data_IF_778428933107
#
_entry.id   IF_778428933107
#
_cell.length_a   1.000
_cell.length_b   1.000
_cell.length_c   1.000
_cell.angle_alpha   90.00
_cell.angle_beta   90.00
_cell.angle_gamma   90.00
#
_symmetry.space_group_name_H-M   'P 1'
#
loop_
_entity.id
_entity.type
_entity.pdbx_description
1 polymer ?
#
# COMPACT_ATOMS: atom_id res chain seq x y z
N UNK A 1 12.63 23.05 26.16
CA UNK A 1 11.53 21.96 25.38
C UNK A 1 10.65 22.34 24.35
N UNK A 2 11.06 23.56 23.38
CA UNK A 2 10.15 24.02 22.62
C UNK A 2 9.22 22.79 21.43
N UNK A 3 7.91 23.00 21.98
CA UNK A 3 6.88 22.64 21.45
C UNK A 3 7.19 22.95 19.62
N UNK A 4 7.32 22.02 19.07
CA UNK A 4 7.39 22.21 17.30
C UNK A 4 6.13 22.00 17.00
N UNK A 5 5.48 22.79 16.46
CA UNK A 5 3.93 22.86 16.11
C UNK A 5 4.18 21.88 15.01
N UNK A 6 2.57 21.07 15.46
CA UNK A 6 2.02 20.09 14.67
C UNK A 6 1.77 20.54 12.91
N UNK A 7 2.03 20.06 12.66
CA UNK A 7 1.53 19.95 11.08
C UNK A 7 -0.09 20.88 10.99
N UNK A 8 0.26 22.13 9.83
CA UNK A 8 -0.89 23.12 10.17
C UNK A 8 -2.06 22.41 9.63
N UNK A 9 -3.18 22.90 10.11
CA UNK A 9 -4.86 21.82 9.86
C UNK A 9 -4.58 22.68 8.41
N UNK A 10 -3.82 23.61 7.62
CA UNK A 10 -3.83 23.96 6.20
C UNK A 10 -3.38 22.63 5.26
N UNK A 11 -1.97 22.48 5.62
CA UNK A 11 -0.92 21.14 5.20
C UNK A 11 -2.14 20.02 5.27
N UNK A 12 -2.50 19.27 6.24
CA UNK A 12 -3.70 18.37 6.30
C UNK A 12 -5.22 18.76 5.37
N UNK A 13 -5.63 19.58 5.20
CA UNK A 13 -6.56 20.31 4.33
C UNK A 13 -6.33 19.79 3.30
N UNK A 14 -4.62 20.88 2.92
CA UNK A 14 -4.03 20.43 1.34
C UNK A 14 -4.02 18.76 1.34
N UNK A 15 -3.55 18.50 1.69
CA UNK A 15 -3.19 16.45 1.76
C UNK A 15 -5.02 16.13 1.20
N UNK A 16 -5.79 15.83 2.23
CA UNK A 16 -7.30 15.90 1.88
C UNK A 16 -7.62 15.98 0.65
N UNK A 17 -7.41 16.90 0.26
CA UNK A 17 -7.81 18.16 -0.90
C UNK A 17 -7.06 17.20 -2.61
N UNK A 18 -5.88 16.94 -1.88
CA UNK A 18 -5.06 16.35 -3.22
C UNK A 18 -5.43 14.53 -3.03
N UNK A 19 -5.81 14.38 -2.02
CA UNK A 19 -6.26 12.75 -2.24
C UNK A 19 -8.02 12.63 -2.42
N UNK A 20 -9.15 13.96 -2.66
CA UNK A 20 -10.20 13.46 -3.14
C UNK A 20 -9.90 13.90 -4.52
N UNK A 21 -9.10 14.89 -4.83
CA UNK A 21 -9.27 14.98 -6.33
C UNK A 21 -8.52 13.71 -7.10
N UNK A 22 -7.50 13.25 -6.64
CA UNK A 22 -7.11 12.36 -7.61
C UNK A 22 -7.55 11.07 -7.50
N UNK A 23 -8.24 10.59 -6.44
CA UNK A 23 -8.96 9.50 -6.03
C UNK A 23 -10.31 9.47 -6.86
N UNK A 24 -10.99 10.36 -7.11
CA UNK A 24 -11.96 10.81 -7.68
C UNK A 24 -11.71 9.67 -9.12
N UNK A 25 -11.00 9.63 -9.58
CA UNK A 25 -10.51 8.54 -10.67
C UNK A 25 -11.87 7.41 -10.43
N UNK A 26 -11.87 7.00 -9.34
CA UNK A 26 -12.43 5.67 -8.80
C UNK A 26 -14.32 6.05 -9.07
N UNK A 27 -14.40 7.09 -9.06
CA UNK A 27 -16.22 7.06 -9.94
C UNK A 27 -15.99 6.62 -11.21
N UNK A 28 -15.32 6.53 -11.97
CA UNK A 28 -15.23 5.74 -13.11
C UNK A 28 -15.99 3.83 -12.87
N UNK A 29 -14.64 3.85 -11.98
CA UNK A 29 -14.28 2.46 -11.69
C UNK A 29 -14.18 2.73 -10.17
N UNK A 30 -15.31 1.13 -9.23
CA UNK A 30 -14.91 2.08 -7.72
C UNK A 30 -13.86 1.38 -7.60
N UNK A 31 -13.14 0.18 -8.14
CA UNK A 31 -11.91 -0.86 -7.67
C UNK A 31 -10.74 0.10 -8.01
N UNK A 32 -10.83 1.37 -8.91
CA UNK A 32 -10.08 2.27 -8.54
C UNK A 32 -9.67 3.13 -7.54
N UNK A 33 -10.74 3.68 -6.60
CA UNK A 33 -10.47 4.10 -5.32
C UNK A 33 -9.45 3.48 -4.83
N UNK A 34 -9.02 2.10 -4.62
CA UNK A 34 -8.89 1.74 -3.96
C UNK A 34 -6.93 1.12 -4.17
N UNK A 35 -6.99 1.33 -5.56
CA UNK A 35 -5.94 0.30 -6.55
C UNK A 35 -5.53 1.90 -7.46
N UNK A 36 -5.80 2.76 -8.55
CA UNK A 36 -4.86 3.57 -8.86
C UNK A 36 -4.46 4.64 -8.24
N UNK A 37 -6.23 4.89 -8.00
CA UNK A 37 -6.59 6.19 -6.79
C UNK A 37 -5.61 6.31 -5.62
N UNK A 38 -5.26 5.32 -5.00
CA UNK A 38 -4.09 4.95 -3.93
C UNK A 38 -2.89 5.24 -4.09
N UNK A 39 -2.42 4.86 -5.58
CA UNK A 39 -0.88 4.92 -5.29
C UNK A 39 -0.90 6.40 -5.96
N UNK A 40 -1.77 6.90 -6.60
CA UNK A 40 -1.08 8.09 -7.47
C UNK A 40 -1.89 9.32 -6.43
N UNK A 41 -2.10 9.19 -5.59
CA UNK A 41 -2.68 10.19 -4.13
C UNK A 41 -1.39 9.81 -3.37
N UNK A 42 -0.89 8.35 -3.24
CA UNK A 42 0.71 8.92 -2.37
C UNK A 42 1.83 9.52 -3.29
N UNK A 43 1.91 9.53 -4.66
CA UNK A 43 2.62 10.18 -5.34
C UNK A 43 2.71 11.49 -5.20
N UNK A 44 1.22 11.99 -5.25
CA UNK A 44 0.90 13.22 -5.89
C UNK A 44 1.58 13.82 -4.54
N UNK A 45 0.68 13.44 -3.53
CA UNK A 45 1.14 13.76 -2.13
C UNK A 45 2.78 14.16 -2.24
N UNK A 46 3.58 12.78 -2.36
CA UNK A 46 5.37 12.88 -1.98
C UNK A 46 5.65 14.33 -2.91
N UNK A 47 5.43 14.12 -4.16
CA UNK A 47 5.72 15.46 -5.31
C UNK A 47 5.21 16.78 -4.49
N UNK A 48 3.98 17.32 -4.54
CA UNK A 48 3.42 18.29 -4.17
C UNK A 48 3.93 18.73 -2.67
N UNK A 49 4.41 18.20 -1.66
CA UNK A 49 4.81 18.66 -0.51
C UNK A 49 6.21 18.59 -0.41
N UNK A 50 7.20 17.97 -1.22
CA UNK A 50 8.15 18.02 -1.25
C UNK A 50 8.52 19.46 -1.73
N UNK A 51 8.13 19.62 -2.86
CA UNK A 51 7.88 21.09 -3.42
C UNK A 51 7.91 21.83 -2.79
N UNK A 52 6.69 22.19 -1.64
CA UNK A 52 6.73 23.27 -0.59
C UNK A 52 7.61 22.84 0.44
N UNK A 53 8.35 22.08 0.37
CA UNK A 53 9.82 22.15 1.57
C UNK A 53 11.17 22.32 1.06
N UNK A 54 11.12 22.36 -0.76
CA UNK A 54 12.74 22.14 -1.18
C UNK A 54 13.71 23.01 -0.43
N UNK A 55 13.29 23.98 0.58
CA UNK A 55 14.58 24.44 1.25
C UNK A 55 14.74 23.66 2.76
N UNK A 56 13.73 22.58 2.92
CA UNK A 56 14.81 21.72 4.26
C UNK A 56 14.77 20.74 3.80
N UNK A 57 15.17 20.13 2.17
CA UNK A 57 14.97 18.72 1.87
C UNK A 57 16.69 18.35 2.28
N UNK A 58 17.15 17.42 3.02
CA UNK A 58 18.13 16.80 3.42
C UNK A 58 18.41 15.51 2.09
N UNK A 59 19.33 14.85 2.67
CA UNK A 59 19.68 13.62 1.64
C UNK A 59 17.86 12.52 2.42
N UNK A 60 17.59 12.48 3.54
CA UNK A 60 16.68 11.49 4.19
C UNK A 60 15.70 11.41 4.05
N UNK A 61 15.50 13.04 3.56
CA UNK A 61 13.89 13.41 3.56
C UNK A 61 14.08 13.38 2.11
N UNK A 62 14.40 13.67 1.12
CA UNK A 62 14.91 13.53 -0.51
C UNK A 62 14.19 11.60 -0.61
N UNK A 63 15.19 10.84 0.11
CA UNK A 63 15.28 9.37 -0.06
C UNK A 63 13.68 9.10 0.58
N UNK A 64 13.29 9.56 1.67
CA UNK A 64 11.92 9.34 2.17
C UNK A 64 10.66 9.65 1.08
N UNK A 65 10.84 10.75 0.63
CA UNK A 65 9.83 11.41 -0.22
C UNK A 65 10.03 10.26 -2.03
N UNK A 66 11.32 10.24 -2.18
CA UNK A 66 11.17 9.38 -3.70
C UNK A 66 10.80 8.28 -3.37
N UNK A 67 10.84 7.94 -2.38
CA UNK A 67 10.46 5.93 -1.88
C UNK A 67 9.23 6.18 -1.62
N UNK A 68 8.06 7.08 -1.00
CA UNK A 68 6.62 7.68 -1.60
C UNK A 68 6.31 7.48 -3.17
N UNK A 69 6.71 8.19 -2.99
CA UNK A 69 6.63 8.80 -4.83
C UNK A 69 7.02 7.21 -5.36
N UNK A 70 7.95 6.61 -5.48
CA UNK A 70 8.38 5.89 -6.52
C UNK A 70 7.18 4.35 -6.14
N UNK A 71 6.96 4.17 -4.78
CA UNK A 71 5.73 3.08 -4.65
C UNK A 71 4.60 3.64 -5.45
N UNK A 72 4.31 4.65 -5.11
CA UNK A 72 3.20 5.57 -5.64
C UNK A 72 2.66 5.22 -7.55
N UNK A 73 3.82 5.77 -7.89
CA UNK A 73 4.11 5.75 -9.23
C UNK A 73 3.91 4.28 -9.82
N UNK A 74 5.23 3.33 -9.33
CA UNK A 74 4.93 2.16 -9.61
C UNK A 74 3.94 1.03 -9.60
N UNK A 75 3.44 1.26 -8.58
CA UNK A 75 1.84 0.87 -8.17
C UNK A 75 0.99 0.89 -8.94
N UNK A 76 0.66 2.22 -9.49
CA UNK A 76 -0.11 2.87 -10.41
C UNK A 76 -0.37 2.20 -11.62
N UNK A 77 1.15 2.63 -12.37
CA UNK A 77 1.56 1.98 -13.40
C UNK A 77 1.62 0.50 -13.33
N UNK A 78 1.52 -0.05 -12.77
CA UNK A 78 1.83 -2.04 -12.79
C UNK A 78 0.20 -2.38 -12.62
N UNK A 79 -0.71 -1.74 -11.97
CA UNK A 79 -1.79 -1.98 -11.96
C UNK A 79 -2.64 -1.61 -13.26
N UNK A 80 -2.41 -0.58 -14.33
CA UNK A 80 -2.55 -0.18 -14.97
C UNK A 80 -2.40 -1.34 -16.22
N UNK A 81 -0.81 -1.13 -16.22
CA UNK A 81 -0.55 -2.31 -16.99
C UNK A 81 -0.84 -3.63 -17.07
N UNK A 82 -1.62 -3.89 -16.53
CA UNK A 82 -1.85 -5.10 -15.88
C UNK A 82 -3.41 -5.11 -16.29
N UNK A 83 -3.78 -4.17 -16.29
CA UNK A 83 -5.70 -4.02 -17.33
C UNK A 83 -5.37 -4.53 -18.49
N UNK A 84 -4.29 -4.35 -19.41
CA UNK A 84 -3.98 -4.79 -20.95
C UNK A 84 -3.61 -6.28 -20.59
N UNK A 85 -3.41 -6.78 -19.56
CA UNK A 85 -2.80 -8.61 -19.49
C UNK A 85 -4.05 -9.38 -20.06
N UNK A 86 -3.99 -10.34 -20.67
CA UNK A 86 -5.03 -11.56 -21.11
C UNK A 86 -5.27 -12.17 -19.66
N UNK A 87 -4.56 -12.50 -18.81
CA UNK A 87 -4.53 -13.45 -17.85
C UNK A 87 -5.21 -12.86 -16.66
N UNK A 88 -5.98 -11.54 -16.66
CA UNK A 88 -6.33 -10.32 -15.67
C UNK A 88 -7.88 -10.48 -16.68
N UNK A 89 -8.34 -11.06 -17.87
CA UNK A 89 -9.73 -10.60 -17.94
C UNK A 89 -10.60 -10.55 -17.75
N UNK A 90 -10.28 -11.93 -17.26
CA UNK A 90 -11.55 -12.37 -16.03
C UNK A 90 -11.76 -12.01 -14.92
N UNK A 91 -11.02 -11.42 -14.02
CA UNK A 91 -10.84 -10.35 -13.08
C UNK A 91 -10.58 -9.50 -13.07
N UNK A 92 -10.90 -8.52 -14.29
CA UNK A 92 -11.55 -7.19 -14.72
C UNK A 92 -12.50 -7.38 -15.33
N UNK A 93 -13.16 -8.40 -15.67
CA UNK A 93 -14.29 -8.34 -16.15
C UNK A 93 -15.50 -8.38 -14.99
N UNK A 94 -15.46 -9.12 -13.65
CA UNK A 94 -15.94 -9.24 -12.72
C UNK A 94 -15.71 -7.97 -11.89
N UNK A 95 -14.53 -7.51 -11.70
CA UNK A 95 -14.30 -6.19 -11.21
C UNK A 95 -15.73 -5.25 -11.61
N UNK A 96 -15.98 -4.72 -13.17
CA UNK A 96 -16.54 -4.22 -13.75
C UNK A 96 -18.21 -4.45 -13.55
N UNK A 97 -18.75 -5.12 -13.75
CA UNK A 97 -19.83 -5.67 -13.11
C UNK A 97 -19.78 -5.32 -11.48
N UNK A 98 -19.40 -5.53 -10.90
CA UNK A 98 -19.21 -5.15 -9.32
C UNK A 98 -19.34 -3.64 -9.32
N UNK A 99 -18.48 -2.78 -9.43
CA UNK A 99 -18.98 -1.47 -10.01
C UNK A 99 -20.04 -0.94 -10.22
N UNK A 100 -20.97 -1.61 -11.45
CA UNK A 100 -21.96 -1.26 -11.46
C UNK A 100 -22.80 -1.10 -10.38
N UNK A 101 -22.66 -2.39 -9.68
CA UNK A 101 -24.01 -2.74 -8.73
C UNK A 101 -23.70 -1.51 -6.83
N UNK A 102 -22.84 -0.82 -7.02
CA UNK A 102 -22.24 -0.16 -5.99
C UNK A 102 -23.52 1.43 -6.03
N UNK A 103 -24.17 1.71 -4.80
CA UNK A 103 -24.92 3.10 -5.03
C UNK A 103 -24.45 4.22 -5.26
N UNK A 104 -24.59 5.52 -5.23
CA UNK A 104 -23.97 6.19 -5.54
C UNK A 104 -23.46 7.21 -4.49
N UNK A 105 -24.23 6.79 -2.92
CA UNK A 105 -23.71 6.99 -1.95
C UNK A 105 -22.83 6.60 -1.36
N UNK A 106 -22.71 5.09 -1.68
CA UNK A 106 -21.67 3.98 -1.29
C UNK A 106 -20.21 4.62 -2.07
N UNK A 107 -20.48 4.48 -3.27
CA UNK A 107 -19.50 5.37 -3.47
C UNK A 107 -18.60 6.47 -3.51
N UNK A 108 -19.59 7.85 -2.96
CA UNK A 108 -19.49 8.69 -2.02
C UNK A 108 -18.59 8.65 -0.62
N UNK A 109 -18.75 7.63 -0.17
CA UNK A 109 -18.69 7.16 1.43
C UNK A 109 -17.09 6.50 1.03
N UNK A 110 -17.17 5.71 0.60
CA UNK A 110 -15.68 4.79 0.37
C UNK A 110 -14.75 5.89 -0.53
N UNK A 111 -15.11 6.91 -1.41
CA UNK A 111 -14.12 8.25 -1.45
C UNK A 111 -13.72 8.96 -0.72
N UNK A 112 -14.69 9.18 0.17
CA UNK A 112 -14.03 10.17 1.41
C UNK A 112 -13.43 9.16 2.10
N UNK A 113 -14.13 8.36 2.46
CA UNK A 113 -13.18 7.21 3.23
C UNK A 113 -11.65 7.04 2.88
N UNK A 114 -11.34 6.21 2.25
CA UNK A 114 -9.88 6.25 1.43
C UNK A 114 -9.25 7.43 0.91
N UNK A 115 -10.23 8.75 1.03
CA UNK A 115 -9.24 10.09 1.14
C UNK A 115 -8.19 10.19 2.49
N UNK A 116 -9.10 9.98 3.24
CA UNK A 116 -8.34 9.93 4.88
C UNK A 116 -7.38 8.93 4.97
N UNK A 117 -7.96 7.46 4.61
CA UNK A 117 -6.94 6.82 4.57
C UNK A 117 -5.49 6.96 3.98
N UNK A 118 -5.74 7.46 2.98
CA UNK A 118 -4.24 7.88 2.60
C UNK A 118 -3.75 9.71 2.80
N UNK A 119 -4.52 10.12 3.68
CA UNK A 119 -3.78 11.36 4.23
C UNK A 119 -3.23 10.78 5.51
N UNK A 120 -4.14 9.73 6.08
CA UNK A 120 -3.54 8.73 7.40
C UNK A 120 -1.88 8.20 6.82
N UNK A 121 -1.98 7.54 5.73
CA UNK A 121 -0.95 6.17 5.28
C UNK A 121 0.36 7.44 5.04
N UNK A 122 -0.27 8.91 4.31
CA UNK A 122 0.82 9.61 3.96
C UNK A 122 1.78 10.51 4.86
N UNK A 123 0.84 10.70 6.29
CA UNK A 123 1.13 11.73 7.72
C UNK A 123 2.64 11.20 7.60
N UNK A 124 3.28 9.98 8.10
CA UNK A 124 4.68 9.95 8.22
C UNK A 124 5.61 11.03 7.53
N UNK A 125 5.46 10.93 5.80
CA UNK A 125 6.35 11.92 5.17
C UNK A 125 6.22 13.04 5.33
N UNK A 126 4.93 13.87 5.45
CA UNK A 126 4.39 15.00 5.80
C UNK A 126 4.66 15.53 6.69
N UNK A 127 4.56 14.57 8.17
CA UNK A 127 5.30 15.21 9.49
C UNK A 127 6.67 15.10 9.64
N UNK A 128 7.08 14.53 9.09
CA UNK A 128 8.83 14.77 8.59
C UNK A 128 9.59 15.76 7.95
N UNK A 129 8.61 16.20 7.06
CA UNK A 129 8.87 17.97 6.40
C UNK A 129 8.49 18.49 7.71
N UNK A 130 7.60 18.89 7.85
CA UNK A 130 7.00 19.47 8.59
C UNK A 130 7.78 20.13 9.49
N UNK A 131 8.61 18.77 10.34
CA UNK A 131 9.65 18.84 11.78
C UNK A 131 10.79 19.22 11.43
N UNK A 132 11.49 19.04 10.08
CA UNK A 132 12.40 19.39 9.34
C UNK A 132 12.68 20.93 9.30
N UNK A 133 11.47 21.25 9.01
CA UNK A 133 11.26 22.77 8.59
C UNK A 133 11.18 23.69 9.45
N UNK A 134 11.33 22.76 10.86
CA UNK A 134 11.03 23.56 12.00
C UNK A 134 12.15 23.24 12.77
N UNK A 135 13.09 22.80 11.98
CA UNK A 135 14.54 22.50 12.40
C UNK A 135 15.19 21.30 13.83
N UNK A 136 14.00 20.68 13.48
CA UNK A 136 13.87 19.10 14.06
C UNK A 136 14.93 18.02 13.38
N UNK A 137 15.58 17.29 14.40
CA UNK A 137 16.49 16.33 13.90
C UNK A 137 15.43 14.75 13.66
N UNK A 138 15.59 14.31 12.95
CA UNK A 138 14.83 13.09 12.29
C UNK A 138 16.07 11.61 12.71
N UNK A 139 16.32 10.88 13.46
CA UNK A 139 17.22 10.18 13.74
C UNK A 139 16.54 8.71 13.56
N UNK A 140 15.32 8.83 13.48
CA UNK A 140 14.26 7.45 12.73
C UNK A 140 14.12 7.27 11.50
N UNK A 141 14.85 8.45 10.68
CA UNK A 141 14.07 8.44 9.02
C UNK A 141 15.09 7.75 8.33
N UNK A 142 16.19 7.18 8.77
CA UNK A 142 17.11 6.57 8.24
C UNK A 142 16.78 4.97 8.16
N UNK A 143 16.05 4.79 9.50
CA UNK A 143 15.73 3.27 9.58
C UNK A 143 14.77 3.29 8.86
N UNK A 144 13.63 3.87 9.10
CA UNK A 144 12.11 3.66 8.27
C UNK A 144 12.44 3.66 6.94
N UNK A 145 13.70 4.61 6.25
CA UNK A 145 13.18 4.59 4.61
C UNK A 145 14.48 3.30 4.26
N UNK A 146 15.49 2.66 4.91
CA UNK A 146 15.99 1.65 4.85
C UNK A 146 14.98 0.46 4.88
N UNK A 147 14.17 0.39 5.79
CA UNK A 147 13.01 -0.05 5.83
C UNK A 147 11.42 -0.37 4.45
N UNK A 148 11.48 1.07 4.04
CA UNK A 148 10.87 1.42 3.08
C UNK A 148 11.30 0.46 1.34
N UNK A 149 12.88 1.19 1.08
CA UNK A 149 13.34 0.78 0.55
C UNK A 149 13.34 -1.27 0.14
N UNK A 150 13.69 -1.71 1.59
CA UNK A 150 13.77 -3.44 1.58
C UNK A 150 11.92 -3.59 0.79
N UNK A 151 11.25 -3.13 1.26
CA UNK A 151 9.80 -3.38 1.34
C UNK A 151 9.17 -2.88 -0.15
N UNK A 152 9.85 -1.94 -0.78
CA UNK A 152 9.54 -1.36 -2.30
C UNK A 152 10.77 -2.20 -3.16
N UNK A 153 11.52 -2.86 -2.34
CA UNK A 153 11.99 -3.98 -3.84
C UNK A 153 11.56 -5.44 -3.97
N UNK A 154 11.05 -5.72 -2.19
CA UNK A 154 10.56 -7.17 -2.29
C UNK A 154 9.04 -7.26 -3.18
N UNK A 155 8.36 -5.74 -2.72
CA UNK A 155 7.14 -5.54 -3.89
C UNK A 155 7.31 -6.14 -5.17
N UNK A 156 8.49 -5.02 -5.75
CA UNK A 156 8.20 -4.81 -7.10
C UNK A 156 8.96 -6.25 -7.78
N UNK A 157 10.22 -6.87 -6.72
CA UNK A 157 10.66 -8.42 -7.49
C UNK A 157 9.82 -9.44 -7.20
N UNK A 158 8.36 -9.40 -6.61
CA UNK A 158 7.93 -10.32 -6.26
C UNK A 158 6.43 -10.18 -7.45
N UNK A 159 6.51 -8.77 -8.08
CA UNK A 159 5.44 -8.96 -9.02
C UNK A 159 5.90 -8.73 -10.57
N UNK A 160 7.25 -8.49 -10.65
CA UNK A 160 8.13 -8.85 -11.70
C UNK A 160 8.00 -9.79 -12.00
N UNK A 161 8.10 -10.62 -10.73
CA UNK A 161 8.23 -12.19 -11.39
C UNK A 161 7.07 -12.82 -11.39
N UNK A 162 6.08 -12.64 -10.57
CA UNK A 162 4.52 -13.17 -11.11
C UNK A 162 4.26 -12.89 -12.10
N UNK A 163 4.31 -11.81 -12.68
CA UNK A 163 3.99 -10.95 -14.32
C UNK A 163 4.84 -11.72 -15.04
N UNK A 164 6.63 -12.41 -14.81
CA UNK A 164 6.74 -12.71 -16.03
C UNK A 164 6.13 -14.28 -15.64
N UNK A 165 6.25 -15.18 -14.60
CA UNK A 165 5.43 -16.36 -14.82
C UNK A 165 4.24 -16.49 -15.49
N UNK A 166 3.63 -15.41 -14.81
CA UNK A 166 2.26 -15.70 -15.42
C UNK A 166 1.70 -15.45 -17.14
N UNK A 167 2.64 -14.27 -17.64
CA UNK A 167 2.93 -14.74 -19.24
C UNK A 167 3.46 -15.61 -19.48
N UNK A 168 4.17 -16.62 -19.25
CA UNK A 168 5.02 -17.64 -19.75
C UNK A 168 3.66 -18.88 -19.48
N UNK A 169 3.22 -19.19 -18.52
CA UNK A 169 2.36 -20.03 -17.38
C UNK A 169 0.82 -19.58 -17.00
N UNK A 170 -0.15 -19.14 -18.05
CA UNK A 170 -1.04 -18.87 -17.45
C UNK A 170 -2.02 -19.23 -16.41
N UNK A 171 -1.89 -20.54 -16.19
CA UNK A 171 -2.88 -22.01 -15.79
C UNK A 171 -2.14 -22.80 -14.48
N UNK A 172 -1.22 -21.65 -14.20
CA UNK A 172 0.01 -22.30 -13.25
C UNK A 172 0.33 -21.57 -11.90
N UNK A 173 0.05 -21.66 -10.91
CA UNK A 173 0.94 -21.19 -9.69
C UNK A 173 1.91 -21.08 -9.84
N UNK A 174 2.48 -20.09 -8.83
CA UNK A 174 3.60 -19.38 -8.99
C UNK A 174 4.29 -19.84 -6.95
N UNK A 175 4.88 -21.01 -7.69
CA UNK A 175 5.71 -21.68 -6.42
C UNK A 175 7.37 -21.54 -5.92
N UNK A 176 7.84 -20.92 -6.93
CA UNK A 176 9.33 -20.44 -7.31
C UNK A 176 9.57 -19.56 -6.95
N UNK A 177 11.22 -18.94 -6.09
CA UNK A 177 12.16 -17.71 -6.13
C UNK A 177 11.05 -17.30 -4.93
N UNK A 178 10.83 -15.96 -4.67
CA UNK A 178 10.01 -15.86 -3.50
C UNK A 178 8.53 -15.74 -3.32
N UNK A 179 8.48 -16.66 -3.94
CA UNK A 179 7.00 -17.43 -3.75
C UNK A 179 7.16 -18.67 -2.76
N UNK A 180 8.14 -18.96 -2.80
CA UNK A 180 8.57 -20.40 -2.11
C UNK A 180 8.91 -20.09 -0.76
N UNK A 181 8.95 -19.36 0.21
CA UNK A 181 9.57 -18.82 0.83
C UNK A 181 8.17 -18.41 1.79
N UNK A 182 6.88 -17.82 1.07
CA UNK A 182 5.84 -16.99 1.59
C UNK A 182 4.65 -17.26 0.36
N UNK A 183 3.58 -17.36 0.22
CA UNK A 183 2.38 -17.01 -1.02
C UNK A 183 2.40 -15.87 -1.34
N UNK A 184 1.97 -14.93 -0.50
CA UNK A 184 1.97 -13.55 -0.66
C UNK A 184 3.00 -12.54 -0.87
N UNK A 185 4.32 -12.67 -1.53
CA UNK A 185 5.44 -11.88 -0.94
C UNK A 185 5.71 -10.68 -1.57
N UNK A 186 4.52 -10.20 -2.55
CA UNK A 186 4.08 -8.69 -2.51
C UNK A 186 3.48 -8.28 -1.92
N UNK A 187 2.93 -8.72 -1.27
CA UNK A 187 1.95 -8.20 -0.06
C UNK A 187 2.71 -7.87 1.20
N UNK A 188 3.74 -8.91 1.28
CA UNK A 188 4.92 -8.77 2.85
C UNK A 188 5.74 -7.37 2.13
N UNK A 189 5.71 -7.45 1.20
CA UNK A 189 7.00 -6.18 0.51
C UNK A 189 6.13 -4.50 0.91
N UNK A 190 4.35 -4.69 0.19
CA UNK A 190 3.64 -3.51 0.88
C UNK A 190 3.92 -3.36 2.07
N UNK A 191 3.23 -3.99 3.20
CA UNK A 191 3.21 -4.06 4.15
C UNK A 191 4.62 -3.57 5.05
N UNK A 192 5.94 -4.37 4.64
CA UNK A 192 7.26 -3.56 4.54
C UNK A 192 7.01 -2.29 5.04
N UNK A 193 6.82 -2.00 3.84
CA UNK A 193 7.06 -0.77 3.44
C UNK A 193 6.37 0.33 3.70
N UNK A 194 5.02 -0.07 4.35
CA UNK A 194 4.04 1.07 5.41
C UNK A 194 4.72 0.61 6.60
N UNK A 195 5.15 -0.01 7.29
CA UNK A 195 5.92 -0.16 8.81
C UNK A 195 7.06 0.43 8.79
N UNK A 196 7.74 0.36 7.33
CA UNK A 196 8.77 1.43 7.16
C UNK A 196 8.55 3.06 7.34
N UNK A 197 7.53 3.23 6.39
CA UNK A 197 7.06 4.82 6.47
C UNK A 197 6.34 5.27 7.59
N UNK A 198 5.94 4.53 8.93
CA UNK A 198 5.52 4.87 9.95
C UNK A 198 6.79 4.56 10.83
N UNK A 199 7.92 3.80 10.81
CA UNK A 199 8.96 3.85 11.81
C UNK A 199 9.60 5.27 11.38
N UNK A 200 9.85 5.55 10.04
CA UNK A 200 10.17 6.72 9.52
C UNK A 200 10.11 8.09 10.17
N UNK A 201 8.83 8.67 10.50
CA UNK A 201 8.07 9.48 11.18
C UNK A 201 8.10 9.69 12.39
N UNK A 202 8.42 7.87 13.31
CA UNK A 202 8.27 8.37 15.07
C UNK A 202 9.48 9.24 15.55
N UNK A 203 10.78 10.02 14.99
CA UNK A 203 11.39 11.02 15.50
C UNK A 203 10.48 12.42 15.54
N UNK A 204 9.28 12.22 14.38
CA UNK A 204 8.60 13.71 13.93
C UNK A 204 7.12 13.53 14.54
N UNK A 205 6.77 12.35 15.37
CA UNK A 205 5.47 12.79 15.82
C UNK A 205 5.74 13.12 17.32
N UNK A 206 5.20 14.61 17.30
CA UNK A 206 5.47 15.35 18.50
C UNK A 206 4.00 15.29 19.42
N UNK A 207 2.77 15.08 18.72
CA UNK A 207 1.59 15.18 19.43
C UNK A 207 0.94 14.01 19.48
N UNK A 208 -0.16 13.63 20.52
CA UNK A 208 -0.87 12.43 20.54
C UNK A 208 -1.43 12.26 18.99
N UNK A 209 -2.32 13.79 18.23
CA UNK A 209 -2.73 13.47 16.92
C UNK A 209 -1.97 12.98 15.98
N UNK A 210 -0.82 13.39 16.25
CA UNK A 210 0.47 13.24 14.69
C UNK A 210 0.65 11.47 14.99
N UNK A 211 0.67 10.99 16.29
CA UNK A 211 0.63 9.45 16.51
C UNK A 211 -0.35 8.71 16.40
N UNK A 212 -1.93 9.40 16.42
CA UNK A 212 -2.93 8.42 15.87
C UNK A 212 -3.59 8.54 14.50
N UNK A 213 -2.96 9.61 13.87
CA UNK A 213 -2.68 9.51 12.68
C UNK A 213 -2.15 8.62 11.99
N UNK A 214 -0.58 8.77 12.37
CA UNK A 214 -0.01 7.59 11.52
C UNK A 214 0.26 6.38 11.82
N UNK A 215 -0.70 6.22 13.42
CA UNK A 215 -1.00 4.89 13.58
C UNK A 215 -2.06 3.91 13.19
N UNK A 216 -3.04 5.02 12.75
CA UNK A 216 -4.80 5.05 11.98
C UNK A 216 -4.14 4.40 10.77
N UNK A 217 -3.21 5.03 9.70
CA UNK A 217 -2.78 4.97 8.51
C UNK A 217 -2.03 3.29 8.33
N UNK A 218 -1.59 3.24 9.29
CA UNK A 218 -0.33 2.02 9.16
C UNK A 218 -1.84 0.69 9.52
N UNK A 219 -2.45 0.69 10.66
CA UNK A 219 -3.58 -0.02 11.09
C UNK A 219 -3.97 -0.22 9.88
N UNK A 220 -4.69 0.75 9.41
CA UNK A 220 -5.70 -0.08 8.04
C UNK A 220 -4.83 -0.60 7.31
N UNK A 221 -3.80 0.17 6.58
CA UNK A 221 -3.49 -0.76 5.02
C UNK A 221 -2.90 -2.44 5.47
N UNK A 222 -2.39 -2.18 7.01
CA UNK A 222 -2.13 -3.68 7.14
C UNK A 222 -3.43 -4.83 7.36
N UNK A 223 -4.29 -3.99 8.16
CA UNK A 223 -5.67 -4.77 8.00
C UNK A 223 -6.22 -4.91 6.43
N UNK A 224 -5.89 -4.28 5.53
CA UNK A 224 -6.60 -4.55 4.27
C UNK A 224 -5.71 -5.51 3.51
N UNK A 225 -4.27 -5.35 3.81
CA UNK A 225 -3.34 -6.50 3.10
C UNK A 225 -3.62 -7.98 3.83
N UNK A 226 -3.85 -7.88 4.88
CA UNK A 226 -4.47 -9.87 5.35
C UNK A 226 -6.28 -9.82 4.76
N UNK A 227 -6.58 -9.01 4.69
CA UNK A 227 -7.87 -9.04 4.02
C UNK A 227 -7.89 -9.43 2.58
N UNK A 228 -6.74 -8.87 1.88
CA UNK A 228 -6.52 -8.98 0.53
C UNK A 228 -5.78 -10.31 0.46
N UNK A 229 -4.87 -10.65 1.35
CA UNK A 229 -4.16 -12.15 1.54
C UNK A 229 -5.20 -13.57 1.75
N UNK A 230 -6.29 -13.13 2.26
CA UNK A 230 -7.25 -14.09 2.17
C UNK A 230 -8.10 -14.38 1.08
N UNK A 231 -8.78 -13.15 0.68
CA UNK A 231 -9.37 -12.98 -0.64
C UNK A 231 -8.81 -13.68 -1.67
N UNK A 232 -7.87 -13.41 -1.61
CA UNK A 232 -6.57 -13.98 -2.83
C UNK A 232 -6.45 -15.86 -2.40
N UNK A 233 -6.03 -16.12 -1.67
CA UNK A 233 -5.91 -17.86 -1.03
C UNK A 233 -6.97 -18.47 -0.96
N UNK A 234 -8.77 -17.79 -1.20
CA UNK A 234 -9.90 -18.58 -1.23
C UNK A 234 -9.74 -18.61 -2.98
N UNK A 235 -9.78 -17.42 -3.77
CA UNK A 235 -9.30 -17.39 -5.16
C UNK A 235 -8.35 -18.69 -5.67
N UNK A 236 -7.59 -18.29 -4.83
CA UNK A 236 -7.00 -19.36 -5.32
C UNK A 236 -6.75 -21.17 -5.03
N UNK A 237 -7.39 -20.94 -4.12
CA UNK A 237 -8.59 -22.57 -4.11
C UNK A 237 -9.46 -22.60 -4.71
N UNK A 238 -9.91 -22.11 -5.26
CA UNK A 238 -10.90 -22.56 -5.99
C UNK A 238 -10.44 -22.79 -7.75
N UNK A 239 -9.64 -21.77 -7.93
CA UNK A 239 -8.70 -21.59 -9.49
C UNK A 239 -8.15 -23.11 -9.32
N UNK A 240 -7.22 -23.57 -8.26
CA UNK A 240 -6.39 -24.71 -8.74
C UNK A 240 -6.67 -25.39 -7.94
N UNK A 241 -8.07 -25.94 -7.74
CA UNK A 241 -8.76 -27.30 -7.07
C UNK A 241 -8.55 -28.47 -7.81
N UNK A 242 -8.29 -29.24 -6.43
CA UNK A 242 -8.38 -31.03 -7.05
C UNK A 242 -6.36 -30.77 -7.21
N UNK A 243 -5.51 -29.71 -7.66
CA UNK A 243 -4.14 -29.94 -8.27
C UNK A 243 -3.39 -30.55 -6.99
N UNK A 244 -2.93 -31.41 -6.60
CA UNK A 244 -2.22 -31.98 -5.83
C UNK A 244 -0.69 -31.24 -5.17
N UNK A 245 -0.19 -30.78 -6.25
CA UNK A 245 0.93 -29.74 -6.00
C UNK A 245 0.65 -28.13 -5.66
N UNK A 246 -0.99 -27.73 -5.75
CA UNK A 246 -0.77 -26.84 -5.29
C UNK A 246 -1.38 -26.68 -3.80
N UNK A 247 -1.97 -27.81 -3.66
CA UNK A 247 -2.65 -28.17 -1.93
C UNK A 247 -0.83 -28.35 -1.08
N UNK A 248 -0.04 -29.24 -1.65
CA UNK A 248 0.93 -29.14 -1.37
C UNK A 248 1.51 -27.93 -0.72
N UNK A 249 1.83 -26.84 -1.88
CA UNK A 249 2.16 -25.79 -1.94
C UNK A 249 1.65 -25.11 -0.78
N UNK A 250 0.02 -25.22 -0.81
CA UNK A 250 -0.61 -23.93 0.61
C UNK A 250 -0.45 -24.53 1.45
N UNK A 251 -0.24 -26.23 2.11
CA UNK A 251 -0.28 -27.19 3.54
C UNK A 251 1.49 -26.43 4.22
N UNK A 252 2.57 -26.19 3.14
CA UNK A 252 4.01 -26.06 3.60
C UNK A 252 4.40 -24.80 3.06
N UNK A 253 4.10 -23.78 2.74
CA UNK A 253 4.22 -22.33 2.08
C UNK A 253 3.70 -21.67 3.33
N UNK A 254 3.71 -20.81 4.07
CA UNK A 254 3.37 -19.49 4.66
C UNK A 254 2.99 -18.68 4.43
N UNK A 255 1.77 -18.05 4.19
CA UNK A 255 0.85 -17.31 3.82
C UNK A 255 1.36 -15.27 3.45
N UNK A 256 2.25 -15.29 4.32
CA UNK A 256 2.68 -13.27 4.59
C UNK A 256 3.87 -13.82 5.55
N UNK A 257 4.27 -14.17 6.38
CA UNK A 257 5.35 -13.98 7.06
C UNK A 257 6.42 -15.15 7.38
N UNK A 258 7.59 -14.83 6.84
CA UNK A 258 8.24 -16.48 6.53
C UNK A 258 8.79 -16.55 8.12
N UNK A 259 8.88 -18.23 7.91
CA UNK A 259 9.28 -18.85 9.03
C UNK A 259 8.44 -18.96 10.30
N UNK A 260 6.93 -18.08 9.98
CA UNK A 260 5.59 -18.27 11.39
C UNK A 260 4.66 -19.27 10.36
N UNK A 261 4.70 -20.40 11.06
CA UNK A 261 3.70 -21.50 10.80
C UNK A 261 1.83 -21.17 10.21
N UNK A 262 1.76 -19.75 9.71
CA UNK A 262 0.85 -18.92 9.32
C UNK A 262 0.44 -19.70 7.91
N UNK A 263 -0.69 -20.97 8.16
CA UNK A 263 -0.86 -21.95 6.30
C UNK A 263 -1.87 -21.37 5.78
N UNK A 264 -2.77 -20.54 6.49
CA UNK A 264 -4.66 -20.35 6.07
C UNK A 264 -4.68 -19.10 6.91
N UNK A 265 -5.74 -17.86 6.26
CA UNK A 265 -6.38 -16.91 6.27
C UNK A 265 -7.74 -16.79 6.78
N UNK A 266 -8.39 -18.36 5.97
CA UNK A 266 -9.73 -18.60 5.77
C UNK A 266 -10.65 -18.82 6.75
N UNK A 267 -10.10 -18.66 8.13
CA UNK A 267 -10.54 -19.22 9.70
C UNK A 267 -10.49 -17.81 10.22
N UNK A 268 -10.05 -16.85 9.79
CA UNK A 268 -9.60 -15.63 10.60
C UNK A 268 -10.88 -14.67 10.46
N UNK A 269 -11.80 -14.96 11.38
CA UNK A 269 -13.36 -14.34 11.19
C UNK A 269 -13.13 -12.35 11.08
N UNK A 270 -12.27 -11.87 11.48
CA UNK A 270 -12.57 -10.49 12.24
C UNK A 270 -11.51 -9.72 11.20
N UNK A 271 -12.15 -9.29 9.54
CA UNK A 271 -11.09 -8.33 8.95
C UNK A 271 -12.02 -7.60 8.52
N UNK A 272 -11.97 -6.01 8.10
CA UNK A 272 -13.04 -5.34 7.24
C UNK A 272 -12.77 -5.46 6.04
N UNK A 273 -13.14 -5.98 5.21
CA UNK A 273 -13.25 -6.65 4.00
C UNK A 273 -13.96 -7.50 3.05
#
# INVERSE_FOLDING_TARGET
MTLIPTAPLSLLGLSLLICLAVSALGFRRSDWFISIGYGLSIAAQALIFSLLHLGTLDFWLVAQQLLLLAYGLRLALFLLSRERSPSYARELAASKERSVSISGGAMIGMWIGVAFLYVSMYAPGLLSLVAASNGASLPSLPIGAVIMLIGLALEAGADAQKSRFKAANPQRFVSTGLFAFVRTPNYLGEMLFWIGAFVSGISAYQTIGDWLLAALGILCIELVMLGAARRLEQKQADRYAGDPAFETYAKTVPVLIPFVPLYSLRDWKYYLG
#
